data_IF_283837290976
#
_entry.id   IF_283837290976
#
_cell.length_a   1.000
_cell.length_b   1.000
_cell.length_c   1.000
_cell.angle_alpha   90.00
_cell.angle_beta   90.00
_cell.angle_gamma   90.00
#
_symmetry.space_group_name_H-M   'P 1'
#
loop_
_entity.id
_entity.type
_entity.pdbx_description
1 polymer ?
#
# COMPACT_ATOMS: atom_id res chain seq x y z
N UNK A 1 0.73 25.04 16.42
CA UNK A 1 1.65 24.15 16.32
C UNK A 1 1.08 23.00 17.56
N UNK A 2 0.35 23.53 18.58
CA UNK A 2 -0.78 23.14 19.70
C UNK A 2 -1.82 22.19 19.06
N UNK A 3 -2.69 22.59 18.46
CA UNK A 3 -3.61 21.62 18.28
C UNK A 3 -3.16 20.22 16.87
N UNK A 4 -1.59 20.64 16.38
CA UNK A 4 -1.08 19.15 15.77
C UNK A 4 -0.67 17.93 16.66
N UNK A 5 -0.02 19.19 18.04
CA UNK A 5 0.36 18.05 19.27
C UNK A 5 -0.67 17.58 19.99
N UNK A 6 -2.30 18.37 19.92
CA UNK A 6 -3.25 17.50 20.71
C UNK A 6 -3.76 16.22 19.72
N UNK A 7 -3.65 16.92 18.77
CA UNK A 7 -4.39 15.50 17.58
C UNK A 7 -3.57 14.51 17.26
N UNK A 8 -2.37 14.53 17.60
CA UNK A 8 -1.38 13.34 17.55
C UNK A 8 -1.19 12.89 19.18
N UNK A 9 -1.37 13.10 20.50
CA UNK A 9 -1.89 12.61 21.10
C UNK A 9 -3.09 12.15 21.24
N UNK A 10 -3.87 12.66 20.85
CA UNK A 10 -4.89 12.03 20.91
C UNK A 10 -5.34 10.35 19.68
N UNK A 11 -4.51 10.87 19.29
CA UNK A 11 -4.08 9.18 18.26
C UNK A 11 -3.65 8.69 18.51
N UNK A 12 -2.89 8.78 19.67
CA UNK A 12 -1.83 8.14 20.92
C UNK A 12 -2.61 6.97 21.43
N UNK A 13 -3.46 7.63 22.33
CA UNK A 13 -4.44 7.25 23.41
C UNK A 13 -6.12 7.02 22.54
N UNK A 14 -6.18 6.87 21.16
CA UNK A 14 -7.49 6.03 21.01
C UNK A 14 -7.40 4.86 20.82
N UNK A 15 -6.34 4.52 21.09
CA UNK A 15 -6.36 2.94 21.07
C UNK A 15 -6.97 2.02 20.22
N UNK A 16 -7.61 2.67 19.40
CA UNK A 16 -8.28 2.04 17.64
C UNK A 16 -7.31 2.70 16.99
N UNK A 17 -7.32 1.54 15.56
CA UNK A 17 -6.36 2.20 14.83
C UNK A 17 -7.55 3.19 13.47
N UNK A 18 -7.29 4.08 13.28
CA UNK A 18 -7.86 4.45 12.18
C UNK A 18 -8.01 3.79 11.14
N UNK A 19 -9.63 3.94 10.59
CA UNK A 19 -9.49 3.19 9.06
C UNK A 19 -9.24 3.91 8.04
N UNK A 20 -8.08 3.45 7.15
CA UNK A 20 -7.69 4.40 5.73
C UNK A 20 -8.64 4.65 5.21
N UNK A 21 -8.24 6.27 4.82
CA UNK A 21 -8.90 6.94 3.40
C UNK A 21 -8.92 6.16 1.90
N UNK A 22 -9.33 6.37 1.11
CA UNK A 22 -9.43 6.09 -0.47
C UNK A 22 -7.65 6.66 -0.74
N UNK A 23 -6.74 7.59 -0.37
CA UNK A 23 -5.64 7.68 -0.67
C UNK A 23 -4.17 6.93 0.02
N UNK A 24 -4.94 6.45 1.11
CA UNK A 24 -4.13 5.19 1.72
C UNK A 24 -3.76 4.39 1.25
N UNK A 25 -5.35 3.78 0.92
CA UNK A 25 -4.84 2.63 0.16
C UNK A 25 -4.50 2.43 -1.65
N UNK A 26 -5.11 3.54 -2.42
CA UNK A 26 -4.34 4.04 -3.49
C UNK A 26 -2.66 3.76 -3.35
N UNK A 27 -2.39 4.60 -2.17
CA UNK A 27 -0.53 4.93 -1.93
C UNK A 27 0.02 3.16 -1.63
N UNK A 28 -1.21 2.53 -0.43
CA UNK A 28 -0.55 1.09 -0.82
C UNK A 28 -0.47 0.26 -2.04
N UNK A 29 -1.40 0.39 -2.60
CA UNK A 29 -1.66 -0.57 -4.05
C UNK A 29 -0.58 0.00 -5.38
N UNK A 30 -0.44 1.63 -5.18
CA UNK A 30 0.89 1.80 -5.76
C UNK A 30 2.00 1.43 -5.30
N UNK A 31 2.29 1.38 -4.54
CA UNK A 31 3.54 1.21 -3.68
C UNK A 31 3.86 -0.19 -3.77
N UNK A 32 2.66 -1.15 -3.97
CA UNK A 32 2.72 -2.76 -3.60
C UNK A 32 3.46 -2.70 -4.85
N UNK A 33 2.90 -2.54 -6.12
CA UNK A 33 3.05 -3.27 -7.61
C UNK A 33 4.40 -3.29 -8.21
N UNK A 34 5.12 -2.31 -7.69
CA UNK A 34 6.76 -2.36 -8.13
C UNK A 34 7.73 -3.44 -7.14
N UNK A 35 7.05 -2.91 -5.74
CA UNK A 35 7.50 -4.14 -5.07
C UNK A 35 7.39 -5.55 -5.18
N UNK A 36 6.59 -6.05 -5.93
CA UNK A 36 6.23 -7.06 -6.30
C UNK A 36 6.68 -7.58 -7.87
N UNK A 37 6.59 -6.38 -8.51
CA UNK A 37 7.08 -7.19 -10.34
C UNK A 37 8.60 -6.85 -10.21
N UNK A 38 9.15 -6.05 -9.39
CA UNK A 38 10.64 -5.45 -9.60
C UNK A 38 11.45 -6.28 -8.20
N UNK A 39 11.46 -7.25 -8.08
CA UNK A 39 11.90 -8.51 -7.18
C UNK A 39 13.54 -8.76 -6.89
N UNK A 40 13.86 -8.72 -8.39
CA UNK A 40 15.46 -8.84 -9.07
C UNK A 40 15.88 -7.60 -9.16
N UNK A 41 15.34 -6.29 -9.42
CA UNK A 41 16.35 -5.18 -9.57
C UNK A 41 16.32 -4.51 -8.32
N UNK A 42 15.10 -4.76 -7.13
CA UNK A 42 14.97 -4.15 -5.72
C UNK A 42 14.46 -5.44 -4.79
N UNK A 43 15.43 -6.30 -4.79
CA UNK A 43 15.78 -7.41 -3.56
C UNK A 43 15.36 -6.95 -2.30
N UNK A 44 15.51 -6.09 -1.90
CA UNK A 44 15.98 -5.80 -0.30
C UNK A 44 14.52 -4.82 -0.04
N UNK A 45 13.67 -4.13 -0.95
CA UNK A 45 12.63 -3.94 -1.16
C UNK A 45 11.22 -4.88 -1.37
N UNK A 46 11.69 -5.96 -1.74
CA UNK A 46 10.72 -7.49 -2.63
C UNK A 46 10.88 -7.54 -1.11
N UNK A 47 11.64 -8.24 -0.32
CA UNK A 47 12.15 -8.89 0.63
C UNK A 47 11.48 -7.93 1.73
N UNK A 48 11.87 -7.38 2.36
CA UNK A 48 10.82 -6.19 3.29
C UNK A 48 9.06 -6.54 3.31
N UNK A 49 8.79 -6.65 1.70
CA UNK A 49 7.66 -6.05 1.81
C UNK A 49 6.80 -7.93 1.52
N UNK A 50 7.62 -9.11 1.07
CA UNK A 50 7.36 -10.35 1.46
C UNK A 50 7.47 -10.51 2.90
N UNK A 51 8.45 -10.18 3.70
CA UNK A 51 8.41 -10.67 5.05
C UNK A 51 7.45 -9.42 6.00
N UNK A 52 6.63 -8.94 5.40
CA UNK A 52 5.67 -8.20 6.13
C UNK A 52 4.34 -8.84 5.52
N UNK A 53 3.91 -9.87 4.49
CA UNK A 53 3.14 -10.43 4.20
C UNK A 53 2.06 -9.46 2.85
N UNK A 54 3.09 -8.76 2.66
CA UNK A 54 2.31 -7.27 2.22
C UNK A 54 1.75 -7.78 0.41
N UNK A 55 2.73 -8.59 0.05
CA UNK A 55 2.61 -9.40 -1.25
C UNK A 55 1.55 -10.36 -1.66
N UNK A 56 0.68 -10.69 -0.07
CA UNK A 56 0.30 -11.79 0.00
C UNK A 56 -1.45 -11.45 -1.03
N UNK A 57 -1.49 -12.92 -1.79
CA UNK A 57 -2.77 -12.40 -2.49
C UNK A 57 -4.02 -12.54 -1.27
N UNK A 58 -4.94 -11.21 -1.76
CA UNK A 58 -6.37 -10.71 -0.60
C UNK A 58 -5.65 -9.91 -0.20
N UNK A 59 -4.86 -9.65 0.52
CA UNK A 59 -4.13 -8.10 1.40
C UNK A 59 -4.50 -7.14 1.17
N UNK A 60 -5.30 -6.36 2.25
CA UNK A 60 -5.87 -5.28 1.55
C UNK A 60 -5.11 -4.11 2.02
N UNK A 61 -4.49 -3.92 2.86
CA UNK A 61 -3.42 -2.93 3.57
C UNK A 61 -2.59 -3.39 4.63
N UNK A 62 -1.78 -2.00 5.02
CA UNK A 62 -0.27 -2.52 5.87
C UNK A 62 -1.14 -2.93 6.85
N UNK A 63 -2.15 -3.18 7.44
CA UNK A 63 -2.69 -3.40 8.80
C UNK A 63 -3.85 -4.23 8.96
N UNK A 64 -4.28 -5.19 9.13
CA UNK A 64 -5.46 -5.45 9.79
C UNK A 64 -7.14 -5.15 10.06
N UNK A 65 -7.34 -3.66 9.26
CA UNK A 65 -8.65 -3.25 9.70
C UNK A 65 -9.71 -3.44 8.59
N UNK A 66 -10.66 -2.80 9.02
CA UNK A 66 -11.85 -3.06 7.85
C UNK A 66 -11.62 -1.81 7.17
N UNK A 67 -11.44 -2.23 5.75
CA UNK A 67 -11.41 -1.07 4.52
C UNK A 67 -12.73 -1.35 3.81
N UNK A 68 -13.04 -0.25 3.64
CA UNK A 68 -14.44 0.29 3.23
C UNK A 68 -14.04 -0.91 1.89
N UNK A 69 -14.98 -1.85 1.43
CA UNK A 69 -15.16 -2.24 0.54
C UNK A 69 -14.76 -1.23 -1.47
N UNK A 70 -15.43 0.15 -1.37
CA UNK A 70 -15.45 0.96 -2.87
C UNK A 70 -13.77 0.91 -2.72
N UNK A 71 -13.41 1.73 -1.64
CA UNK A 71 -12.02 1.86 -1.83
C UNK A 71 -10.98 0.77 -2.21
N UNK A 72 -11.22 -0.36 -1.85
CA UNK A 72 -10.51 -1.27 -1.40
C UNK A 72 -10.41 -1.94 -3.18
N UNK A 73 -11.69 -1.59 -4.28
CA UNK A 73 -12.10 -1.89 -5.83
C UNK A 73 -11.06 -0.85 -6.50
N UNK A 74 -11.18 0.11 -5.83
CA UNK A 74 -10.65 1.73 -6.39
C UNK A 74 -8.83 1.30 -6.60
N UNK A 75 -8.41 1.19 -5.20
CA UNK A 75 -6.83 0.82 -4.86
C UNK A 75 -6.42 -0.56 -5.65
N UNK A 76 -7.37 -1.34 -5.90
CA UNK A 76 -6.74 -2.26 -6.60
C UNK A 76 -7.12 -2.14 -8.81
N UNK A 77 -8.03 -1.30 -8.77
CA UNK A 77 -7.60 -1.06 -10.38
C UNK A 77 -6.36 -0.49 -10.51
N UNK A 78 -6.67 0.82 -9.68
CA UNK A 78 -4.98 1.53 -9.74
C UNK A 78 -3.45 0.35 -9.33
N UNK A 79 -3.48 -0.12 -8.81
CA UNK A 79 -2.65 -1.17 -8.48
C UNK A 79 -2.43 -2.16 -9.66
N UNK A 80 -3.35 -2.54 -10.18
CA UNK A 80 -3.21 -3.45 -11.57
C UNK A 80 -2.77 -2.41 -12.73
N UNK A 81 -2.98 -1.12 -12.70
CA UNK A 81 -3.02 -0.38 -13.83
C UNK A 81 -1.36 0.06 -13.50
N UNK A 82 -1.23 -0.01 -12.39
CA UNK A 82 0.78 0.17 -12.20
C UNK A 82 1.14 -0.88 -12.80
N UNK A 83 0.87 -2.28 -12.44
CA UNK A 83 1.79 -2.85 -12.50
C UNK A 83 1.84 -3.86 -14.03
N UNK A 84 0.28 -3.02 -14.91
CA UNK A 84 0.80 -3.52 -16.23
C UNK A 84 1.77 -2.42 -17.06
N UNK A 85 1.95 -0.96 -16.55
CA UNK A 85 2.77 0.08 -16.97
C UNK A 85 4.19 -0.59 -16.81
N UNK A 86 4.90 -0.95 -15.49
CA UNK A 86 5.96 -1.34 -15.06
C UNK A 86 6.26 -1.97 -16.23
N UNK A 87 5.43 -3.38 -16.26
CA UNK A 87 5.36 -4.67 -16.99
C UNK A 87 6.32 -3.49 -18.65
N UNK A 88 5.30 -3.03 -19.01
CA UNK A 88 5.47 -2.30 -20.12
C UNK A 88 6.84 -1.28 -20.17
N UNK A 89 7.25 -0.70 -19.42
CA UNK A 89 8.27 0.01 -19.33
C UNK A 89 9.48 -1.42 -18.97
N UNK A 90 9.55 -2.14 -18.57
CA UNK A 90 10.82 -3.20 -18.25
C UNK A 90 10.58 -4.12 -19.63
N UNK A 91 10.16 -4.13 -20.46
CA UNK A 91 9.77 -4.79 -22.41
C UNK A 91 10.23 -3.71 -22.71
N UNK A 92 10.21 -2.38 -22.67
CA UNK A 92 11.25 -1.19 -24.06
C UNK A 92 12.43 -1.06 -23.50
N UNK A 93 12.94 -1.60 -22.24
CA UNK A 93 14.41 -1.00 -21.90
C UNK A 93 15.04 -2.64 -21.59
N UNK A 94 14.32 -3.78 -21.86
CA UNK A 94 14.93 -5.01 -21.88
C UNK A 94 15.74 -5.37 -23.10
#
# INVERSE_FOLDING_TARGET
MQAAADAFLAALWRGTRTKPGLFDLMAFHVGRAPCDELGELAPTDHAYWAGKGWLEKGRRYYVDVLVNPVYRVLGAVVGSYMRRRIRGDLREVG
#
